data_IF_716070726074
#
_entry.id   IF_716070726074
#
_cell.length_a   1.000
_cell.length_b   1.000
_cell.length_c   1.000
_cell.angle_alpha   90.00
_cell.angle_beta   90.00
_cell.angle_gamma   90.00
#
_symmetry.space_group_name_H-M   'P 1'
#
loop_
_entity.id
_entity.type
_entity.pdbx_description
1 polymer ?
#
# COMPACT_ATOMS: atom_id res chain seq x y z
N UNK A 1 3.43 28.35 30.32
CA UNK A 1 4.68 27.90 29.46
C UNK A 1 5.03 26.36 29.67
N UNK A 2 4.04 25.15 29.21
CA UNK A 2 4.91 24.02 29.13
C UNK A 2 5.82 23.96 27.99
N UNK A 3 7.03 23.79 28.40
CA UNK A 3 7.97 23.23 27.88
C UNK A 3 7.58 21.95 27.00
N UNK A 4 7.87 22.23 25.31
CA UNK A 4 8.04 21.00 24.92
C UNK A 4 9.41 20.10 24.94
N UNK A 5 9.31 19.30 25.23
CA UNK A 5 10.26 18.39 25.68
C UNK A 5 10.40 17.33 24.51
N UNK A 6 11.27 17.85 23.51
CA UNK A 6 11.98 16.71 22.66
C UNK A 6 12.62 15.88 23.52
N UNK A 7 12.15 14.77 23.16
CA UNK A 7 13.01 14.05 23.57
C UNK A 7 13.83 13.53 21.65
N UNK A 8 15.29 13.86 21.80
CA UNK A 8 15.67 13.00 20.83
C UNK A 8 16.24 11.93 21.23
N UNK A 9 16.18 10.74 20.20
CA UNK A 9 17.34 9.32 20.74
C UNK A 9 18.15 9.68 21.44
N UNK A 10 18.93 8.71 21.68
CA UNK A 10 20.59 8.74 21.91
C UNK A 10 21.46 9.19 20.71
N UNK A 11 20.97 8.20 19.86
CA UNK A 11 21.56 8.30 18.15
C UNK A 11 21.24 9.88 17.69
N UNK A 12 20.64 11.05 18.41
CA UNK A 12 20.30 12.08 17.61
C UNK A 12 19.06 12.16 16.62
N UNK A 13 18.63 10.97 16.81
CA UNK A 13 17.90 10.47 15.21
C UNK A 13 16.34 11.40 15.93
N UNK A 14 15.42 11.80 15.40
CA UNK A 14 14.47 12.19 15.68
C UNK A 14 13.45 10.86 16.25
N UNK A 15 13.14 11.37 17.28
CA UNK A 15 11.98 10.21 17.77
C UNK A 15 10.94 10.18 17.32
N UNK A 16 10.49 8.71 16.68
CA UNK A 16 9.26 9.05 15.95
C UNK A 16 7.76 8.88 16.98
N UNK A 17 7.48 10.25 16.73
CA UNK A 17 6.42 10.91 17.88
C UNK A 17 4.81 10.33 17.41
N UNK A 18 5.13 9.40 16.85
CA UNK A 18 3.78 8.84 16.54
C UNK A 18 2.47 8.74 17.75
N UNK A 19 1.84 8.75 17.58
CA UNK A 19 0.73 8.69 18.69
C UNK A 19 0.30 7.16 18.85
N UNK A 20 0.05 6.26 19.61
CA UNK A 20 0.01 4.61 19.39
C UNK A 20 -0.94 4.53 18.87
N UNK A 21 -2.53 5.54 19.13
CA UNK A 21 -3.34 5.16 18.70
C UNK A 21 -3.35 5.50 16.82
N UNK A 22 -2.36 6.12 16.74
CA UNK A 22 -2.52 6.24 15.10
C UNK A 22 -1.81 5.02 14.58
N UNK A 23 -0.96 4.34 15.27
CA UNK A 23 -0.23 3.22 14.76
C UNK A 23 -1.10 2.00 14.96
N UNK A 24 -1.83 1.98 15.61
CA UNK A 24 -3.18 0.72 15.92
C UNK A 24 -4.37 1.35 14.49
N UNK A 25 -4.48 2.63 13.97
CA UNK A 25 -5.19 2.53 13.10
C UNK A 25 -4.20 2.54 11.54
N UNK A 26 -3.30 2.59 11.29
CA UNK A 26 -2.42 1.86 10.35
C UNK A 26 -2.34 0.69 10.01
N UNK A 27 -2.04 -0.09 11.35
CA UNK A 27 -2.47 -1.57 11.26
C UNK A 27 -3.52 -2.01 10.97
N UNK A 28 -4.50 -1.05 11.36
CA UNK A 28 -6.10 -1.88 10.87
C UNK A 28 -6.47 -1.76 9.48
N UNK A 29 -5.85 -0.01 8.68
CA UNK A 29 -5.77 -0.47 7.63
C UNK A 29 -4.89 -1.32 6.64
N UNK A 30 -3.68 -1.50 7.41
CA UNK A 30 -2.92 -2.92 6.19
C UNK A 30 -3.28 -4.14 6.52
N UNK A 31 -4.07 -4.41 7.83
CA UNK A 31 -4.98 -5.87 7.67
C UNK A 31 -5.84 -6.01 7.16
N UNK A 32 -7.10 -4.58 7.40
CA UNK A 32 -7.88 -4.90 6.21
C UNK A 32 -8.16 -4.84 4.41
N UNK A 33 -6.73 -4.17 4.36
CA UNK A 33 -6.43 -4.38 3.06
C UNK A 33 -5.86 -5.56 2.42
N UNK A 34 -5.06 -6.51 3.29
CA UNK A 34 -4.45 -7.67 3.02
C UNK A 34 -5.96 -8.38 3.04
N UNK A 35 -6.81 -8.30 4.31
CA UNK A 35 -7.82 -9.30 4.14
C UNK A 35 -9.07 -9.07 2.50
N UNK A 36 -9.13 -8.05 2.58
CA UNK A 36 -9.50 -7.43 1.33
C UNK A 36 -8.77 -8.72 -0.06
N UNK A 37 -7.53 -7.87 -0.38
CA UNK A 37 -6.94 -8.74 -0.91
C UNK A 37 -6.81 -10.28 -0.73
N UNK A 38 -6.50 -10.82 0.30
CA UNK A 38 -6.83 -12.03 0.21
C UNK A 38 -8.07 -12.42 -0.39
N UNK A 39 -9.45 -12.34 0.17
CA UNK A 39 -10.81 -12.78 -0.50
C UNK A 39 -10.77 -12.41 -2.12
N UNK A 40 -10.45 -11.01 -2.26
CA UNK A 40 -9.97 -10.89 -3.76
C UNK A 40 -9.41 -12.18 -4.29
N UNK A 41 -8.20 -12.38 -4.14
CA UNK A 41 -7.37 -13.48 -4.27
C UNK A 41 -7.69 -14.86 -4.46
N UNK A 42 -8.84 -15.04 -3.33
CA UNK A 42 -9.36 -16.38 -3.25
C UNK A 42 -10.67 -16.60 -4.61
N UNK A 43 -11.35 -15.36 -4.56
CA UNK A 43 -12.33 -15.14 -5.72
C UNK A 43 -11.58 -15.19 -7.09
N UNK A 44 -10.56 -14.65 -7.64
CA UNK A 44 -10.21 -14.85 -8.86
C UNK A 44 -9.26 -16.13 -9.11
N UNK A 45 -8.83 -17.34 -8.18
CA UNK A 45 -8.43 -17.99 -7.88
C UNK A 45 -9.34 -18.97 -8.38
N UNK A 46 -10.41 -19.05 -7.89
CA UNK A 46 -11.96 -20.09 -8.08
C UNK A 46 -12.15 -19.46 -9.42
N UNK A 47 -12.36 -18.34 -10.04
CA UNK A 47 -12.50 -18.34 -11.13
C UNK A 47 -11.59 -18.86 -12.50
N UNK A 48 -10.31 -18.56 -12.53
CA UNK A 48 -9.32 -18.99 -13.11
C UNK A 48 -9.39 -20.57 -12.76
N UNK A 49 -9.78 -21.07 -11.97
CA UNK A 49 -9.52 -22.79 -11.93
C UNK A 49 -10.48 -23.17 -12.35
N UNK A 50 -11.83 -22.49 -12.63
CA UNK A 50 -13.20 -23.24 -13.38
C UNK A 50 -13.01 -22.39 -15.30
N UNK A 51 -12.23 -21.35 -15.40
CA UNK A 51 -11.61 -21.12 -16.62
C UNK A 51 -10.86 -21.61 -17.09
N UNK A 52 -10.50 -22.55 -16.95
CA UNK A 52 -9.10 -23.31 -17.46
C UNK A 52 -9.44 -24.71 -17.25
N UNK A 53 -10.45 -25.27 -18.81
CA UNK A 53 -11.28 -26.66 -18.76
C UNK A 53 -9.59 -27.42 -19.25
N UNK A 54 -8.40 -27.06 -19.15
CA UNK A 54 -7.32 -27.70 -18.95
C UNK A 54 -6.72 -28.77 -18.11
N UNK A 55 -5.93 -29.74 -17.86
CA UNK A 55 -6.01 -31.09 -16.68
C UNK A 55 -6.09 -30.16 -15.94
N UNK A 56 -5.86 -29.20 -15.14
CA UNK A 56 -5.43 -28.86 -13.86
C UNK A 56 -6.70 -28.48 -13.29
N UNK A 57 -7.57 -29.33 -12.63
CA UNK A 57 -8.63 -28.80 -11.60
C UNK A 57 -8.44 -28.76 -9.99
N UNK A 58 -7.31 -28.59 -9.72
CA UNK A 58 -6.97 -27.85 -8.80
C UNK A 58 -7.06 -26.58 -8.25
N UNK A 59 -7.96 -25.85 -7.11
CA UNK A 59 -7.88 -24.46 -7.07
C UNK A 59 -6.80 -24.03 -6.37
N UNK A 60 -6.17 -25.22 -5.52
CA UNK A 60 -5.03 -24.68 -4.78
C UNK A 60 -3.30 -24.06 -5.55
N UNK A 61 -3.55 -25.14 -6.88
CA UNK A 61 -1.97 -24.88 -7.97
C UNK A 61 -2.71 -23.66 -8.66
N UNK A 62 -3.61 -23.07 -8.86
CA UNK A 62 -3.90 -21.59 -9.28
C UNK A 62 -3.93 -20.08 -8.25
N UNK A 63 -3.66 -20.58 -6.84
CA UNK A 63 -3.79 -19.92 -5.79
C UNK A 63 -2.40 -18.86 -5.70
N UNK A 64 -1.06 -19.73 -5.37
CA UNK A 64 0.10 -19.09 -6.40
C UNK A 64 0.23 -17.98 -7.28
N UNK A 65 -0.38 -19.04 -8.55
CA UNK A 65 0.25 -17.97 -10.01
C UNK A 65 -1.03 -16.94 -9.85
N UNK A 66 -1.87 -16.77 -9.15
CA UNK A 66 -3.14 -15.95 -9.09
C UNK A 66 -2.24 -14.78 -8.27
N UNK A 67 -1.80 -15.11 -6.47
CA UNK A 67 -1.00 -13.99 -5.66
C UNK A 67 -0.06 -13.46 -6.37
N UNK A 68 1.15 -14.31 -7.16
CA UNK A 68 2.25 -13.82 -7.67
C UNK A 68 1.44 -12.89 -8.91
N UNK A 69 0.64 -12.43 -9.64
CA UNK A 69 0.38 -12.02 -10.57
C UNK A 69 -0.34 -10.47 -9.85
N UNK A 70 -0.97 -10.54 -8.64
CA UNK A 70 -1.92 -9.88 -7.84
C UNK A 70 -0.45 -8.93 -7.14
N UNK A 71 0.68 -9.17 -6.85
CA UNK A 71 1.75 -8.71 -6.42
C UNK A 71 2.64 -7.88 -7.34
N UNK A 72 2.75 -8.18 -8.76
CA UNK A 72 3.10 -7.93 -9.76
C UNK A 72 2.69 -6.86 -10.27
N UNK A 73 0.85 -6.89 -10.44
CA UNK A 73 0.25 -5.68 -11.16
C UNK A 73 -0.89 -5.08 -10.34
N UNK A 74 -1.35 -5.79 -9.71
CA UNK A 74 -2.09 -5.23 -8.74
C UNK A 74 -1.86 -4.20 -7.52
N UNK A 75 -0.71 -5.00 -6.78
CA UNK A 75 -0.02 -3.55 -5.64
C UNK A 75 0.38 -2.51 -6.53
N UNK A 76 1.43 -2.27 -7.88
CA UNK A 76 1.64 -1.48 -8.58
C UNK A 76 0.42 -0.21 -8.51
N UNK A 77 -0.38 -0.98 -9.49
CA UNK A 77 -1.86 -0.14 -9.77
C UNK A 77 -2.62 0.62 -8.47
N UNK A 78 -2.84 -0.31 -7.05
CA UNK A 78 -3.27 0.11 -6.20
C UNK A 78 -2.49 0.93 -5.97
N UNK A 79 -1.50 1.01 -5.18
CA UNK A 79 -0.50 2.50 -5.33
C UNK A 79 -0.30 3.34 -6.35
N UNK A 80 -1.15 3.20 -7.68
CA UNK A 80 -0.92 3.99 -8.72
C UNK A 80 -2.49 4.88 -8.27
N UNK A 81 -3.39 4.20 -7.83
CA UNK A 81 -4.91 4.68 -7.78
C UNK A 81 -4.48 5.67 -6.47
N UNK A 82 -4.08 4.84 -5.31
CA UNK A 82 -4.30 6.04 -4.38
C UNK A 82 -3.38 6.93 -4.65
N UNK A 83 -2.13 7.31 -5.23
CA UNK A 83 -1.57 8.78 -5.68
C UNK A 83 -2.59 9.26 -6.56
N UNK A 84 -3.32 8.99 -7.53
CA UNK A 84 -4.37 9.69 -7.85
C UNK A 84 -5.31 9.82 -7.29
N UNK A 85 -6.04 9.15 -6.63
CA UNK A 85 -7.11 9.77 -5.55
C UNK A 85 -6.30 10.60 -4.78
N UNK A 86 -5.33 10.93 -4.11
CA UNK A 86 -4.34 12.03 -3.53
C UNK A 86 -4.39 13.14 -4.19
N UNK A 87 -4.17 12.78 -5.48
CA UNK A 87 -3.44 14.20 -6.07
C UNK A 87 -5.39 14.72 -6.91
N UNK A 88 -6.03 13.82 -6.81
CA UNK A 88 -7.51 14.27 -7.46
C UNK A 88 -8.13 15.02 -6.28
N UNK A 89 -8.20 14.73 -5.04
CA UNK A 89 -8.55 15.18 -4.08
C UNK A 89 -8.30 16.68 -3.43
N UNK A 90 -6.93 16.48 -3.54
CA UNK A 90 -6.21 17.75 -3.65
C UNK A 90 -6.80 18.97 -4.60
N UNK A 91 -6.73 18.63 -5.59
CA UNK A 91 -6.96 19.66 -6.94
C UNK A 91 -8.30 20.05 -6.38
N UNK A 92 -9.06 18.94 -6.18
CA UNK A 92 -10.73 19.45 -5.63
C UNK A 92 -10.69 20.12 -4.41
N UNK A 93 -9.70 19.92 -3.51
CA UNK A 93 -10.39 20.78 -2.69
C UNK A 93 -9.65 22.34 -2.91
N UNK A 94 -8.40 22.48 -3.46
CA UNK A 94 -7.58 23.95 -3.30
C UNK A 94 -8.38 24.72 -4.81
N UNK A 95 -9.00 23.90 -5.91
CA UNK A 95 -10.22 24.66 -6.91
C UNK A 95 -11.59 24.75 -6.23
N UNK A 96 -11.87 24.02 -5.44
CA UNK A 96 -13.43 24.55 -4.93
C UNK A 96 -13.39 24.75 -3.35
N UNK A 97 -12.62 24.85 -2.59
CA UNK A 97 -12.39 25.23 -0.98
C UNK A 97 -12.94 24.12 -0.16
N UNK A 98 -12.94 22.89 -1.10
CA UNK A 98 -14.19 21.54 -0.58
C UNK A 98 -13.03 21.41 0.87
N UNK A 99 -13.77 21.81 1.81
CA UNK A 99 -12.89 21.14 2.70
C UNK A 99 -13.33 19.84 3.72
N UNK A 100 -14.29 18.91 3.00
CA UNK A 100 -14.31 17.82 3.24
C UNK A 100 -13.22 16.70 2.38
N UNK A 101 -12.89 16.97 1.72
CA UNK A 101 -11.67 16.34 0.75
C UNK A 101 -10.18 16.20 1.41
N UNK A 102 -9.98 17.33 2.61
CA UNK A 102 -9.08 17.15 3.27
C UNK A 102 -8.50 16.01 3.85
N UNK A 103 -9.34 14.83 3.92
CA UNK A 103 -9.04 13.39 4.54
C UNK A 103 -8.35 12.84 3.72
N UNK A 104 -8.88 13.25 2.49
CA UNK A 104 -8.55 12.08 0.97
C UNK A 104 -7.62 12.74 0.68
N UNK A 105 -7.16 14.48 0.27
CA UNK A 105 -6.31 14.84 0.29
C UNK A 105 -4.38 14.50 0.68
N UNK A 106 -4.98 13.76 1.82
CA UNK A 106 -3.40 13.62 3.53
C UNK A 106 -3.66 11.81 2.78
N UNK A 107 -4.12 11.58 2.36
CA UNK A 107 -4.25 10.09 2.29
C UNK A 107 -2.35 9.66 2.25
N UNK A 108 -1.89 8.39 2.56
CA UNK A 108 -0.55 8.21 2.85
C UNK A 108 0.48 8.88 3.36
N UNK A 109 -0.31 10.21 3.76
CA UNK A 109 1.04 11.40 4.36
C UNK A 109 0.85 11.30 6.19
N UNK A 110 1.98 11.37 6.51
CA UNK A 110 2.44 11.28 7.99
C UNK A 110 2.36 12.80 8.10
N UNK A 111 1.70 13.65 8.27
CA UNK A 111 1.94 14.74 8.90
C UNK A 111 1.62 14.72 10.61
N UNK A 112 2.45 15.57 11.44
CA UNK A 112 2.01 16.46 12.53
C UNK A 112 1.00 17.03 12.20
N UNK A 113 -0.20 16.66 13.04
CA UNK A 113 -1.54 17.49 12.76
C UNK A 113 -1.39 19.22 12.87
N UNK A 114 -2.10 19.78 12.31
CA UNK A 114 -2.29 21.19 12.56
C UNK A 114 -3.17 21.10 13.62
N UNK A 115 -3.13 22.15 15.02
CA UNK A 115 -3.51 21.71 15.96
C UNK A 115 -5.47 22.33 16.39
N UNK A 116 -6.03 22.05 15.54
CA UNK A 116 -7.46 22.26 14.90
C UNK A 116 -8.24 20.80 15.71
N UNK A 117 -8.93 21.26 16.53
CA UNK A 117 -9.35 19.93 18.30
C UNK A 117 -10.84 19.91 17.67
N UNK A 118 -11.62 19.48 16.79
CA UNK A 118 -13.00 19.50 16.68
C UNK A 118 -13.69 19.06 15.35
N UNK A 119 -13.22 17.66 14.97
CA UNK A 119 -13.88 17.15 13.80
C UNK A 119 -13.63 15.74 13.87
N UNK A 120 -14.39 14.48 13.42
CA UNK A 120 -14.12 13.23 14.34
C UNK A 120 -13.43 12.39 13.64
N UNK A 121 -12.12 12.35 14.52
CA UNK A 121 -10.96 11.45 14.05
C UNK A 121 -11.24 9.64 13.48
N UNK A 122 -12.37 9.27 14.31
CA UNK A 122 -12.81 8.12 13.86
C UNK A 122 -13.66 8.50 12.33
N UNK A 123 -14.07 9.54 11.98
CA UNK A 123 -14.88 9.40 10.45
C UNK A 123 -13.85 9.40 9.46
N UNK A 124 -13.09 10.30 9.89
CA UNK A 124 -11.75 10.96 9.17
C UNK A 124 -10.77 9.17 8.67
N UNK A 125 -10.70 8.82 9.99
CA UNK A 125 -9.46 7.41 9.55
C UNK A 125 -10.61 6.25 8.92
N UNK A 126 -12.01 6.52 8.99
CA UNK A 126 -13.02 5.28 8.18
C UNK A 126 -13.21 5.56 6.95
N UNK A 127 -13.11 6.99 6.68
CA UNK A 127 -13.04 7.38 4.84
C UNK A 127 -12.04 6.75 4.17
N UNK A 128 -10.62 7.13 4.85
CA UNK A 128 -9.51 6.69 4.36
C UNK A 128 -9.60 5.11 4.33
N UNK A 129 -10.24 4.37 5.49
CA UNK A 129 -10.04 2.98 5.44
C UNK A 129 -10.40 2.28 4.03
N UNK A 130 -11.76 2.98 4.33
CA UNK A 130 -12.85 2.52 2.58
C UNK A 130 -12.14 3.14 1.72
N UNK A 131 -11.51 4.31 1.61
CA UNK A 131 -10.79 4.70 0.24
C UNK A 131 -9.90 3.91 -0.01
N UNK A 132 -9.03 3.05 0.72
CA UNK A 132 -7.70 2.23 1.07
C UNK A 132 -8.29 0.95 0.23
N UNK A 133 -9.44 0.24 1.03
CA UNK A 133 -10.11 -1.01 0.95
C UNK A 133 -10.43 -0.86 -0.72
N UNK A 134 -11.11 0.14 -1.30
CA UNK A 134 -11.73 -0.20 -2.10
C UNK A 134 -10.51 0.53 -3.28
N UNK A 135 -9.61 0.81 -3.10
CA UNK A 135 -8.53 0.60 -4.14
C UNK A 135 -7.54 -0.37 -4.19
N UNK A 136 -7.29 -1.29 -3.41
CA UNK A 136 -6.89 -2.61 -2.93
C UNK A 136 -8.04 -3.73 -3.78
N UNK A 137 -9.19 -3.58 -3.73
CA UNK A 137 -10.29 -4.13 -3.97
C UNK A 137 -10.51 -4.24 -5.57
N UNK A 138 -10.18 -3.15 -6.09
CA UNK A 138 -10.19 -2.47 -7.35
C UNK A 138 -8.86 -3.02 -8.18
N UNK A 139 -8.00 -2.66 -7.78
CA UNK A 139 -6.31 -3.11 -8.08
C UNK A 139 -6.36 -4.37 -8.06
N UNK A 140 -6.68 -5.31 -6.95
CA UNK A 140 -6.73 -6.55 -6.92
C UNK A 140 -7.81 -7.50 -7.56
N UNK A 141 -8.96 -6.63 -7.89
CA UNK A 141 -9.88 -7.09 -8.99
C UNK A 141 -8.98 -7.28 -10.53
N UNK A 142 -9.05 -6.17 -10.54
CA UNK A 142 -8.28 -5.74 -12.20
C UNK A 142 -7.35 -7.07 -12.62
N UNK A 143 -6.30 -6.72 -11.57
CA UNK A 143 -4.67 -7.37 -11.33
C UNK A 143 -5.38 -8.86 -11.77
N UNK A 144 -6.77 -9.37 -11.39
CA UNK A 144 -6.56 -10.52 -11.66
C UNK A 144 -7.28 -11.12 -12.82
N UNK A 145 -7.68 -10.18 -13.59
CA UNK A 145 -7.83 -10.25 -14.63
C UNK A 145 -6.93 -10.48 -15.65
N UNK A 146 -5.39 -10.24 -15.20
CA UNK A 146 -4.50 -10.46 -16.04
C UNK A 146 -4.49 -11.50 -16.29
N UNK A 147 -4.75 -12.55 -15.70
CA UNK A 147 -4.34 -14.26 -15.65
C UNK A 147 -5.07 -14.95 -17.20
N UNK A 148 -6.33 -14.53 -17.13
CA UNK A 148 -7.28 -15.32 -17.97
C UNK A 148 -7.00 -14.31 -19.35
N UNK A 149 -6.67 -13.35 -19.12
CA UNK A 149 -6.07 -12.47 -20.37
C UNK A 149 -4.83 -13.05 -20.75
N UNK A 150 -3.64 -13.20 -20.04
CA UNK A 150 -2.43 -13.93 -20.94
C UNK A 150 -2.73 -14.58 -21.42
N UNK A 151 -3.87 -15.97 -20.92
CA UNK A 151 -4.51 -17.39 -20.97
C UNK A 151 -4.64 -17.43 -22.88
N UNK A 152 -5.48 -16.22 -22.81
CA UNK A 152 -6.30 -16.33 -24.28
C UNK A 152 -5.28 -15.15 -25.41
N UNK A 153 -4.09 -15.18 -24.95
CA UNK A 153 -3.55 -14.42 -25.82
C UNK A 153 -2.22 -15.68 -26.09
N UNK A 154 -1.44 -16.28 -25.23
CA UNK A 154 -0.51 -17.21 -25.46
C UNK A 154 -0.85 -18.46 -24.46
N UNK A 155 -2.30 -19.22 -24.30
CA UNK A 155 -1.78 -20.37 -23.57
C UNK A 155 -1.77 -21.27 -22.97
N UNK A 156 -1.01 -22.16 -22.84
CA UNK A 156 -0.29 -23.01 -21.75
C UNK A 156 0.91 -22.71 -21.78
N UNK A 157 1.51 -21.82 -22.67
CA UNK A 157 2.79 -20.94 -22.41
C UNK A 157 2.76 -19.70 -21.83
N UNK A 158 1.80 -19.93 -21.09
CA UNK A 158 1.93 -18.17 -19.70
C UNK A 158 2.39 -18.75 -19.08
N UNK A 159 3.49 -18.26 -18.28
CA UNK A 159 4.49 -18.37 -17.07
C UNK A 159 3.44 -19.03 -15.70
N UNK A 160 2.15 -18.49 -15.59
CA UNK A 160 1.30 -18.80 -15.19
C UNK A 160 0.76 -19.99 -14.50
N UNK A 161 0.50 -20.56 -16.37
CA UNK A 161 -0.16 -21.63 -16.44
C UNK A 161 0.81 -22.71 -16.25
N UNK A 162 1.91 -21.87 -16.69
CA UNK A 162 3.48 -23.63 -16.57
C UNK A 162 3.76 -23.63 -14.94
N UNK A 163 3.30 -22.79 -14.13
CA UNK A 163 3.38 -22.11 -12.65
C UNK A 163 2.72 -23.47 -11.98
N UNK A 164 1.37 -22.98 -12.11
CA UNK A 164 -0.25 -23.83 -11.80
C UNK A 164 0.10 -25.18 -12.11
N UNK A 165 0.62 -25.55 -13.03
CA UNK A 165 0.76 -27.05 -13.69
C UNK A 165 1.87 -27.78 -12.97
N UNK A 166 3.07 -26.92 -12.60
CA UNK A 166 3.85 -27.67 -12.07
C UNK A 166 3.83 -27.80 -10.41
N UNK A 167 3.02 -26.62 -10.04
CA UNK A 167 2.23 -27.25 -8.14
C UNK A 167 1.62 -28.27 -8.61
N UNK A 168 0.54 -28.42 -9.81
CA UNK A 168 -0.36 -29.35 -9.37
C UNK A 168 -0.08 -30.85 -9.69
N UNK A 169 1.65 -30.87 -10.67
CA UNK A 169 2.53 -31.88 -10.01
C UNK A 169 3.35 -32.34 -9.51
N UNK A 170 3.56 -31.74 -8.08
CA UNK A 170 4.34 -31.77 -7.20
C UNK A 170 3.45 -32.70 -5.77
N UNK A 171 4.06 -34.08 -5.64
CA UNK A 171 3.96 -35.17 -4.78
C UNK A 171 3.58 -34.86 -3.21
N UNK A 172 3.45 -33.81 -2.96
CA UNK A 172 2.70 -33.03 -1.79
C UNK A 172 1.43 -33.27 -1.25
N UNK A 173 1.42 -32.85 -0.26
CA UNK A 173 -0.01 -33.36 0.37
C UNK A 173 -0.73 -31.87 0.17
N UNK A 174 -2.15 -31.95 -0.02
CA UNK A 174 -2.50 -30.52 -0.07
C UNK A 174 -2.16 -29.89 0.72
N UNK A 175 -2.75 -30.30 2.47
CA UNK A 175 -2.31 -29.45 3.38
C UNK A 175 -0.37 -28.86 2.86
N UNK A 176 -0.16 -29.91 2.87
CA UNK A 176 1.69 -28.84 2.28
C UNK A 176 1.66 -28.29 1.38
N UNK A 177 0.97 -27.93 0.04
CA UNK A 177 0.82 -27.12 -0.52
C UNK A 177 0.13 -26.19 -0.16
N UNK A 178 -1.17 -26.05 0.70
CA UNK A 178 -1.37 -24.79 1.54
C UNK A 178 -0.83 -24.24 2.26
N UNK A 179 -0.14 -24.78 3.30
CA UNK A 179 0.94 -23.89 4.39
C UNK A 179 1.71 -23.16 3.50
N UNK A 180 2.68 -24.15 2.50
CA UNK A 180 3.77 -23.70 1.82
C UNK A 180 3.39 -22.45 1.13
N UNK A 181 2.11 -22.55 0.02
CA UNK A 181 2.18 -21.23 -1.32
C UNK A 181 1.18 -20.67 -0.39
N UNK A 182 -0.11 -20.70 0.05
CA UNK A 182 -0.30 -19.72 0.81
C UNK A 182 -0.20 -19.15 2.55
N UNK A 183 0.92 -19.82 2.82
CA UNK A 183 1.15 -19.23 4.51
C UNK A 183 2.70 -18.77 4.41
N UNK A 184 3.47 -19.81 3.94
CA UNK A 184 4.79 -19.35 4.05
C UNK A 184 5.52 -18.40 3.31
N UNK A 185 5.25 -18.84 1.46
CA UNK A 185 5.53 -18.01 0.41
C UNK A 185 5.04 -16.40 0.43
N UNK A 186 3.74 -16.66 1.09
CA UNK A 186 2.58 -15.18 1.28
C UNK A 186 3.27 -14.60 1.73
N UNK A 187 3.56 -15.12 3.10
CA UNK A 187 4.21 -13.91 4.08
C UNK A 187 5.52 -13.58 3.69
N UNK A 188 6.18 -14.42 3.19
CA UNK A 188 7.69 -13.92 2.85
C UNK A 188 7.51 -12.83 1.93
N UNK A 189 6.56 -12.64 0.68
CA UNK A 189 6.48 -11.56 -0.17
C UNK A 189 5.84 -10.95 0.38
N UNK A 190 4.88 -10.80 1.18
CA UNK A 190 4.41 -9.69 1.84
C UNK A 190 5.85 -8.76 2.65
N UNK A 191 6.73 -9.50 3.80
CA UNK A 191 7.37 -8.83 4.25
C UNK A 191 8.45 -8.45 3.07
N UNK A 192 8.84 -9.28 2.23
CA UNK A 192 9.83 -8.49 0.83
C UNK A 192 9.15 -7.19 0.26
N UNK A 193 7.90 -7.17 0.06
CA UNK A 193 6.95 -6.06 -0.16
C UNK A 193 7.23 -5.03 0.78
N UNK A 194 7.14 -5.31 2.11
CA UNK A 194 6.95 -4.20 2.95
C UNK A 194 8.25 -3.27 3.12
N UNK A 195 9.36 -4.34 3.55
CA UNK A 195 11.24 -4.27 3.56
C UNK A 195 11.14 -3.04 1.99
N UNK A 196 10.54 -3.35 0.55
CA UNK A 196 10.69 -2.61 -0.39
C UNK A 196 10.27 -1.50 -0.52
N UNK A 197 9.30 -1.18 -0.21
CA UNK A 197 8.54 0.01 0.09
C UNK A 197 8.88 0.86 1.49
N UNK A 198 10.07 0.24 2.41
CA UNK A 198 9.96 0.93 3.39
C UNK A 198 11.85 1.44 2.87
N UNK A 199 12.25 0.65 2.07
CA UNK A 199 13.56 1.13 1.43
C UNK A 199 13.38 2.18 0.11
N UNK A 200 12.62 2.03 -0.47
CA UNK A 200 12.28 3.56 -1.36
C UNK A 200 11.72 4.51 -0.56
N UNK A 201 11.09 4.59 0.03
CA UNK A 201 10.28 5.36 1.41
C UNK A 201 11.39 6.19 1.52
N UNK A 202 12.69 5.51 2.56
CA UNK A 202 13.91 6.09 3.23
C UNK A 202 14.79 6.83 2.47
N UNK A 203 14.91 6.59 1.03
CA UNK A 203 15.53 7.47 -0.37
C UNK A 203 14.70 8.49 -0.62
N UNK A 204 13.50 8.47 -1.18
CA UNK A 204 13.01 9.61 -0.80
C UNK A 204 13.13 10.76 0.12
N UNK A 205 12.26 10.28 1.10
CA UNK A 205 13.08 11.15 2.45
C UNK A 205 14.63 11.62 2.63
N UNK A 206 15.05 10.86 2.23
CA UNK A 206 16.73 11.58 2.14
C UNK A 206 17.08 12.43 1.32
N UNK A 207 16.81 12.40 -0.07
CA UNK A 207 16.53 13.36 -0.84
C UNK A 207 15.84 14.68 -0.52
N UNK A 208 14.75 14.71 0.08
CA UNK A 208 14.21 15.70 0.17
C UNK A 208 14.62 16.61 1.25
N UNK A 209 15.43 15.67 2.66
CA UNK A 209 16.23 16.29 3.24
C UNK A 209 17.49 16.95 2.48
N UNK A 210 18.06 16.05 2.10
CA UNK A 210 19.45 16.91 1.02
C UNK A 210 18.59 18.45 0.23
N UNK A 211 17.95 18.15 0.20
CA UNK A 211 17.46 19.31 -0.75
C UNK A 211 16.51 20.63 -0.10
N UNK A 212 15.86 20.57 1.44
CA UNK A 212 15.65 21.21 2.37
C UNK A 212 16.73 21.90 3.14
N UNK A 213 18.34 20.91 2.93
CA UNK A 213 19.11 21.39 3.55
C UNK A 213 20.61 22.42 2.53
N UNK A 214 20.36 21.86 0.95
CA UNK A 214 20.71 22.73 0.05
C UNK A 214 19.59 23.95 -0.43
N UNK A 215 18.41 24.32 0.47
CA UNK A 215 17.80 25.38 0.64
C UNK A 215 18.18 26.23 1.25
N UNK A 216 19.37 27.01 2.05
CA UNK A 216 19.87 28.08 2.64
C UNK A 216 18.44 29.27 2.42
N UNK A 217 17.56 29.33 3.07
CA UNK A 217 16.95 31.12 3.11
C UNK A 217 17.81 32.09 2.99
N UNK A 218 18.39 32.63 1.92
CA UNK A 218 19.62 33.49 2.01
C UNK A 218 18.77 35.21 2.25
N UNK A 219 17.82 35.31 3.25
CA UNK A 219 16.76 36.54 4.04
C UNK A 219 16.99 36.51 5.56
N UNK A 220 18.01 36.79 6.15
CA UNK A 220 17.36 37.58 7.40
C UNK A 220 18.98 38.17 8.13
N UNK A 221 19.42 38.97 7.22
CA UNK A 221 20.64 39.66 7.84
C UNK A 221 20.74 41.20 7.47
N UNK A 222 19.55 42.00 7.32
CA UNK A 222 19.56 43.51 7.08
C UNK A 222 18.57 44.10 7.10
N UNK A 223 17.84 44.10 8.87
CA UNK A 223 16.75 44.89 9.03
C UNK A 223 17.08 44.95 10.59
N UNK A 224 18.21 45.55 10.63
CA UNK A 224 18.77 46.46 12.30
C UNK A 224 19.43 47.64 11.75
N UNK A 225 18.90 48.73 11.42
CA UNK A 225 19.93 49.75 11.28
C UNK A 225 18.84 51.06 10.96
N UNK A 226 18.01 51.49 11.63
CA UNK A 226 17.47 53.22 11.45
C UNK A 226 16.36 52.92 12.20
N UNK A 227 16.61 53.86 13.58
CA UNK A 227 15.43 53.80 14.79
C UNK A 227 16.64 54.80 15.93
N UNK A 228 17.42 55.56 15.75
CA UNK A 228 18.16 56.85 16.08
C UNK A 228 18.74 57.87 15.44
#
# INVERSE_FOLDING_TARGET
DLRRYHFTKPDGSPKEDRPPIVFMLDLSKLGAGQGVGWAVNLLNTHRNSSLHHSDIHDPLSWYFPTFLADELFAVPLGVAMGRLLCCTARYLRDTHQLSDFDCLARFGRYQREPAAESSPRIRWWFAQLVAWALCVAVSRYIGGLILPTLEVLIGPYSPFHMMAHFIARLQWSCAAKRYFFAGFLRVTLDIVEITVVDFFNKFVQAKRQDQAEGTEPLIAGDRLANYS
#
